data_IF_258117232119
#
_entry.id   IF_258117232119
#
_cell.length_a   1.000
_cell.length_b   1.000
_cell.length_c   1.000
_cell.angle_alpha   90.00
_cell.angle_beta   90.00
_cell.angle_gamma   90.00
#
_symmetry.space_group_name_H-M   'P 1'
#
loop_
_entity.id
_entity.type
_entity.pdbx_description
1 polymer ?
#
# COMPACT_ATOMS: atom_id res chain seq x y z
N UNK A 1 8.20 35.97 8.48
CA UNK A 1 8.68 35.71 7.32
C UNK A 1 7.97 34.16 7.74
N UNK A 2 7.14 33.65 6.97
CA UNK A 2 6.46 32.27 7.10
C UNK A 2 7.39 31.63 6.32
N UNK A 3 7.95 31.00 6.79
CA UNK A 3 8.73 29.83 5.64
C UNK A 3 7.87 28.70 5.64
N UNK A 4 7.45 28.17 4.33
CA UNK A 4 6.50 27.16 4.27
C UNK A 4 7.67 26.16 5.09
N UNK A 5 7.28 25.28 5.59
CA UNK A 5 7.82 23.76 5.71
C UNK A 5 7.44 23.09 4.63
N UNK A 6 8.55 22.82 4.20
CA UNK A 6 9.03 21.68 3.07
C UNK A 6 7.86 20.39 3.81
N UNK A 7 7.07 20.07 3.87
CA UNK A 7 5.77 18.80 3.46
C UNK A 7 7.08 17.58 3.07
N UNK A 8 7.61 17.24 4.20
CA UNK A 8 8.74 16.07 4.08
C UNK A 8 7.93 14.97 3.84
N UNK A 9 7.74 14.77 2.23
CA UNK A 9 6.88 13.90 1.55
C UNK A 9 7.61 12.46 2.27
N UNK A 10 7.01 11.86 2.96
CA UNK A 10 7.62 10.98 3.84
C UNK A 10 6.69 9.98 2.67
N UNK A 11 8.17 9.17 1.88
CA UNK A 11 8.53 8.02 0.89
C UNK A 11 7.68 7.11 1.57
N UNK A 12 6.05 7.16 1.82
CA UNK A 12 5.97 5.80 2.45
C UNK A 12 5.92 5.14 0.81
N UNK A 13 7.24 4.47 1.26
CA UNK A 13 7.64 3.11 0.45
C UNK A 13 6.67 1.75 0.72
N UNK A 14 5.56 1.63 -0.20
CA UNK A 14 4.54 0.89 -0.36
C UNK A 14 4.87 -0.42 -1.19
N UNK A 15 5.38 -1.28 -0.44
CA UNK A 15 5.37 -2.42 -0.88
C UNK A 15 4.36 -3.36 -1.56
N UNK A 16 4.23 -3.38 -2.78
CA UNK A 16 3.00 -4.55 -3.40
C UNK A 16 2.82 -5.55 -2.42
N UNK A 17 1.50 -5.67 -2.25
CA UNK A 17 1.06 -7.37 -1.66
C UNK A 17 1.75 -8.17 -2.50
N UNK A 18 2.57 -9.29 -1.95
CA UNK A 18 2.83 -10.43 -2.21
C UNK A 18 2.16 -11.39 -2.92
N UNK A 19 0.81 -11.56 -1.91
CA UNK A 19 0.02 -12.67 -2.49
C UNK A 19 -0.67 -12.51 -3.56
N UNK A 20 -1.61 -11.09 -3.65
CA UNK A 20 -2.07 -10.78 -5.02
C UNK A 20 -1.24 -10.02 -6.42
N UNK A 21 -0.18 -9.89 -5.45
CA UNK A 21 1.08 -9.03 -6.76
C UNK A 21 0.69 -7.72 -6.65
N UNK A 22 -0.40 -6.92 -5.93
CA UNK A 22 -0.36 -5.58 -6.40
C UNK A 22 -2.31 -5.53 -7.00
N UNK A 23 -2.72 -6.78 -7.02
CA UNK A 23 -3.85 -6.48 -8.19
C UNK A 23 -5.48 -6.42 -7.08
N UNK A 24 -4.61 -6.51 -5.73
CA UNK A 24 -5.91 -6.69 -4.45
C UNK A 24 -6.73 -7.53 -4.87
N UNK A 25 -6.74 -8.94 -5.61
CA UNK A 25 -7.47 -10.08 -5.62
C UNK A 25 -7.00 -10.82 -5.42
N UNK A 26 -7.63 -12.48 -4.98
CA UNK A 26 -6.74 -13.68 -5.03
C UNK A 26 -6.93 -14.21 -6.02
N UNK A 27 -6.93 -15.71 -6.05
CA UNK A 27 -6.61 -16.20 -7.57
C UNK A 27 -8.08 -16.40 -7.91
N UNK A 28 -8.97 -16.41 -6.85
CA UNK A 28 -10.68 -16.75 -7.46
C UNK A 28 -11.57 -15.40 -7.62
N UNK A 29 -10.38 -14.66 -7.87
CA UNK A 29 -11.27 -12.88 -8.28
C UNK A 29 -12.16 -12.14 -7.02
N UNK A 30 -11.90 -12.71 -5.93
CA UNK A 30 -12.68 -12.46 -4.69
C UNK A 30 -11.35 -11.33 -3.99
N UNK A 31 -11.57 -10.51 -3.08
CA UNK A 31 -11.10 -9.64 -2.49
C UNK A 31 -9.86 -10.29 -1.99
N UNK A 32 -8.35 -9.82 -2.21
CA UNK A 32 -7.25 -10.38 -1.37
C UNK A 32 -7.50 -10.06 0.16
N UNK A 33 -7.55 -11.16 1.16
CA UNK A 33 -7.63 -10.68 2.74
C UNK A 33 -6.54 -10.29 3.04
N UNK A 34 -5.23 -10.71 2.49
CA UNK A 34 -3.74 -10.29 3.01
C UNK A 34 -3.75 -8.41 2.89
N UNK A 35 -4.04 -7.91 1.67
CA UNK A 35 -3.92 -6.70 1.60
C UNK A 35 -5.66 -5.58 1.79
N UNK A 36 -6.40 -6.80 2.18
CA UNK A 36 -7.95 -6.01 2.05
C UNK A 36 -8.03 -5.60 0.73
N UNK A 37 -7.82 -6.12 -0.52
CA UNK A 37 -8.72 -5.79 -1.31
C UNK A 37 -7.71 -4.30 -1.84
N UNK A 38 -6.13 -3.67 -0.95
CA UNK A 38 -5.91 -2.61 -2.02
C UNK A 38 -4.49 -2.67 -2.63
N UNK A 39 -4.09 -3.93 -2.45
CA UNK A 39 -2.77 -4.22 -3.46
C UNK A 39 -1.47 -4.07 -2.86
N UNK A 40 -1.50 -3.34 -1.44
CA UNK A 40 -0.46 -2.66 -0.78
C UNK A 40 0.03 -4.07 0.17
N UNK A 41 1.24 -4.14 0.37
CA UNK A 41 1.36 -5.05 1.68
C UNK A 41 1.61 -4.44 2.49
N UNK A 42 0.53 -4.65 4.12
CA UNK A 42 0.32 -4.26 4.86
C UNK A 42 0.79 -4.87 6.30
N UNK A 43 1.49 -6.08 5.70
CA UNK A 43 2.67 -7.05 6.80
C UNK A 43 3.66 -5.91 7.25
N UNK A 44 3.35 -4.64 8.24
CA UNK A 44 4.24 -4.29 9.20
C UNK A 44 3.89 -2.68 9.79
N UNK A 45 2.65 -2.56 9.41
CA UNK A 45 1.88 -1.48 9.88
C UNK A 45 1.56 -1.59 11.27
#
# INVERSE_FOLDING_TARGET
MSETDPADEVIVIRYRCCTCNGTGLDTHGATCGDCSGVGIDNHGA
#
